data_IF_044621124178
#
_entry.id   IF_044621124178
#
_cell.length_a   1.000
_cell.length_b   1.000
_cell.length_c   1.000
_cell.angle_alpha   90.00
_cell.angle_beta   90.00
_cell.angle_gamma   90.00
#
_symmetry.space_group_name_H-M   'P 1'
#
loop_
_entity.id
_entity.type
_entity.pdbx_description
1 polymer ?
#
# COMPACT_ATOMS: atom_id res chain seq x y z
N UNK A 1 -10.71 12.81 16.00
CA UNK A 1 -9.79 11.95 15.33
C UNK A 1 -10.57 11.44 13.67
N UNK A 2 -9.41 12.02 13.31
CA UNK A 2 -10.34 11.32 11.74
C UNK A 2 -9.33 10.29 11.39
N UNK A 3 -10.00 8.86 11.24
CA UNK A 3 -9.48 8.09 10.39
C UNK A 3 -9.37 7.88 8.88
N UNK A 4 -7.94 7.47 7.96
CA UNK A 4 -8.11 7.64 6.84
C UNK A 4 -8.04 5.92 6.56
N UNK A 5 -9.01 5.22 5.75
CA UNK A 5 -9.11 3.93 4.79
C UNK A 5 -8.68 3.49 3.91
N UNK A 6 -7.88 2.50 3.79
CA UNK A 6 -7.14 1.98 2.22
C UNK A 6 -7.25 1.17 1.85
N UNK A 7 -7.82 0.44 0.70
CA UNK A 7 -7.94 -0.77 0.52
C UNK A 7 -7.38 -1.35 -0.35
N UNK A 8 -6.61 -2.39 -0.53
CA UNK A 8 -5.64 -3.56 -1.75
C UNK A 8 -6.09 -4.84 -1.42
N UNK A 9 -6.50 -4.85 -2.51
CA UNK A 9 -7.10 -6.25 -3.21
C UNK A 9 -5.86 -7.00 -3.93
N UNK A 10 -5.68 -8.04 -4.22
CA UNK A 10 -4.74 -8.65 -4.77
C UNK A 10 -5.48 -10.10 -5.42
N UNK A 11 -5.14 -10.99 -6.25
CA UNK A 11 -5.48 -12.15 -6.63
C UNK A 11 -4.36 -12.96 -6.47
N UNK A 12 -4.39 -13.74 -5.44
CA UNK A 12 -3.40 -14.70 -5.18
C UNK A 12 -3.75 -15.90 -5.57
N UNK A 13 -2.88 -16.66 -6.50
CA UNK A 13 -3.49 -17.98 -6.56
C UNK A 13 -2.80 -19.02 -5.71
N UNK A 14 -3.51 -19.84 -5.32
CA UNK A 14 -2.59 -20.84 -4.12
C UNK A 14 -1.55 -21.56 -4.66
N UNK A 15 -0.60 -21.25 -3.84
CA UNK A 15 1.00 -21.24 -3.86
C UNK A 15 1.66 -20.32 -4.71
N UNK A 16 1.24 -19.22 -5.21
CA UNK A 16 1.74 -18.01 -5.29
C UNK A 16 2.62 -17.19 -4.59
N UNK A 17 3.73 -16.45 -4.42
CA UNK A 17 4.15 -16.24 -3.94
C UNK A 17 4.04 -14.93 -3.10
N UNK A 18 4.46 -14.94 -1.45
CA UNK A 18 3.46 -13.69 -0.94
C UNK A 18 4.69 -12.67 -1.06
N UNK A 19 5.78 -12.80 -1.58
CA UNK A 19 6.83 -11.43 -1.42
C UNK A 19 6.41 -9.96 -1.73
N UNK A 20 5.25 -10.15 -2.74
CA UNK A 20 4.46 -8.68 -2.71
C UNK A 20 3.58 -8.44 -2.50
N UNK A 21 2.76 -8.94 -1.44
CA UNK A 21 2.39 -8.77 -0.18
C UNK A 21 3.30 -8.28 1.22
N UNK A 22 4.07 -9.03 1.25
CA UNK A 22 5.37 -8.66 2.32
C UNK A 22 5.88 -7.12 1.72
N UNK A 23 6.30 -6.95 0.55
CA UNK A 23 6.54 -5.80 0.06
C UNK A 23 5.24 -4.03 0.27
N UNK A 24 4.47 -4.51 0.23
CA UNK A 24 2.93 -3.54 0.02
C UNK A 24 2.66 -3.06 1.72
N UNK A 25 2.94 -5.09 2.77
CA UNK A 25 2.59 -4.59 4.10
C UNK A 25 3.86 -3.85 4.51
N UNK A 26 5.18 -3.88 4.04
CA UNK A 26 6.30 -3.25 4.93
C UNK A 26 6.19 -1.94 4.69
N UNK A 27 5.68 -1.37 3.36
CA UNK A 27 5.79 0.34 2.78
C UNK A 27 4.35 1.18 3.10
N UNK A 28 3.30 0.21 3.59
CA UNK A 28 2.19 0.89 4.22
C UNK A 28 2.95 1.27 5.59
N UNK A 29 3.15 0.03 6.43
CA UNK A 29 3.74 0.18 8.00
C UNK A 29 4.47 1.02 7.98
N UNK A 30 5.42 1.47 6.68
CA UNK A 30 6.63 2.62 6.73
C UNK A 30 5.16 3.91 6.67
N UNK A 31 4.53 4.42 6.01
CA UNK A 31 3.73 5.19 6.22
C UNK A 31 2.85 5.38 6.97
N UNK A 32 2.54 4.49 8.21
CA UNK A 32 2.32 4.82 9.59
C UNK A 32 0.54 3.92 9.55
N UNK A 33 0.59 3.27 7.81
CA UNK A 33 -0.90 2.48 8.16
C UNK A 33 -0.51 1.29 8.66
N UNK A 34 -1.79 0.81 9.25
CA UNK A 34 -1.87 -0.18 9.86
C UNK A 34 -3.26 -1.36 9.49
N UNK A 35 -2.33 -2.35 9.22
CA UNK A 35 -3.23 -3.52 8.62
C UNK A 35 -4.49 -3.77 10.43
N UNK A 36 -5.70 -3.80 9.38
CA UNK A 36 -6.77 -3.93 10.84
C UNK A 36 -7.53 -5.13 10.27
N UNK A 37 -7.95 -5.56 8.79
CA UNK A 37 -8.59 -6.61 8.49
C UNK A 37 -7.86 -7.18 7.34
N UNK A 38 -8.22 -8.41 7.18
CA UNK A 38 -7.70 -9.56 5.68
C UNK A 38 -9.34 -10.56 5.72
N UNK A 39 -9.22 -10.45 4.61
CA UNK A 39 -10.59 -11.65 3.81
C UNK A 39 -10.21 -12.13 2.21
N UNK A 40 -10.34 -13.49 2.74
CA UNK A 40 -10.05 -14.53 1.82
C UNK A 40 -11.10 -14.94 1.14
N UNK A 41 -11.74 -14.79 -0.24
CA UNK A 41 -12.47 -15.23 -1.12
C UNK A 41 -12.49 -16.45 -1.43
N UNK A 42 -12.40 -17.65 -0.95
CA UNK A 42 -12.54 -19.22 -1.05
C UNK A 42 -13.78 -19.40 -2.16
N UNK A 43 -14.09 -18.75 -2.40
CA UNK A 43 -15.47 -19.26 -3.68
C UNK A 43 -15.04 -20.58 -4.11
N UNK A 44 -16.01 -21.55 -3.61
CA UNK A 44 -15.99 -23.09 -3.48
C UNK A 44 -16.17 -23.48 -4.47
N UNK A 45 -16.57 -23.10 -5.13
CA UNK A 45 -17.37 -23.45 -6.52
C UNK A 45 -16.55 -23.11 -7.79
N UNK A 46 -15.66 -22.58 -8.19
CA UNK A 46 -14.85 -22.17 -9.44
C UNK A 46 -13.72 -23.23 -9.49
N UNK A 47 -13.53 -23.90 -10.61
CA UNK A 47 -12.53 -24.34 -10.84
C UNK A 47 -11.10 -23.18 -11.50
N UNK A 48 -11.06 -21.92 -10.80
CA UNK A 48 -10.15 -20.95 -10.79
C UNK A 48 -9.32 -21.43 -9.34
N UNK A 49 -8.13 -21.36 -9.90
CA UNK A 49 -7.14 -21.85 -8.78
C UNK A 49 -5.91 -19.80 -8.09
N UNK A 50 -6.85 -19.28 -8.49
CA UNK A 50 -7.10 -18.02 -8.23
C UNK A 50 -8.00 -16.95 -7.23
N UNK A 51 -7.43 -17.08 -6.08
CA UNK A 51 -8.32 -16.28 -4.90
C UNK A 51 -7.90 -15.58 -5.06
N UNK A 52 -9.01 -14.11 -4.80
CA UNK A 52 -8.71 -12.90 -4.34
C UNK A 52 -8.50 -12.77 -2.94
N UNK A 53 -7.82 -12.32 -2.08
CA UNK A 53 -7.42 -11.38 -1.25
C UNK A 53 -7.49 -9.95 -0.95
N UNK A 54 -8.56 -9.51 -0.01
CA UNK A 54 -8.63 -8.06 0.62
C UNK A 54 -7.82 -7.72 1.71
N UNK A 55 -7.11 -6.88 1.50
CA UNK A 55 -6.38 -6.23 3.11
C UNK A 55 -7.36 -4.82 3.30
N UNK A 56 -7.57 -4.43 4.11
CA UNK A 56 -7.87 -2.98 4.83
C UNK A 56 -7.16 -2.24 5.98
N UNK A 57 -6.41 -1.44 5.70
CA UNK A 57 -5.62 -0.49 6.36
C UNK A 57 -6.18 0.72 7.05
N UNK A 58 -5.98 1.08 8.05
CA UNK A 58 -6.31 1.85 8.68
C UNK A 58 -5.14 3.43 9.21
N UNK A 59 -5.00 4.03 9.07
CA UNK A 59 -4.21 5.44 9.73
C UNK A 59 -5.11 6.36 10.31
N UNK A 60 -4.43 7.10 11.76
CA UNK A 60 -4.91 8.21 11.90
C UNK A 60 -4.54 9.01 11.17
N UNK A 61 -5.05 9.99 10.41
CA UNK A 61 -5.28 11.49 9.92
C UNK A 61 -5.12 12.40 11.19
N UNK A 62 -3.29 12.22 11.18
CA UNK A 62 -2.79 13.71 11.86
C UNK A 62 -3.29 14.78 11.35
N UNK A 63 -3.65 15.53 12.02
CA UNK A 63 -4.21 16.84 10.95
C UNK A 63 -3.08 17.86 11.07
N UNK A 64 -3.08 18.16 9.72
CA UNK A 64 -2.62 18.69 8.74
C UNK A 64 -0.78 18.53 9.10
N UNK A 65 -0.09 18.18 8.34
CA UNK A 65 0.79 18.20 7.41
C UNK A 65 0.96 17.30 6.09
N UNK A 66 1.02 18.65 4.66
CA UNK A 66 1.67 18.69 3.76
C UNK A 66 2.52 17.38 3.45
N UNK A 67 1.79 16.42 2.83
CA UNK A 67 3.58 15.86 2.54
C UNK A 67 4.55 16.92 1.57
N UNK A 68 5.48 17.30 2.69
CA UNK A 68 6.14 17.87 2.24
C UNK A 68 6.74 17.78 0.30
N UNK A 69 6.14 18.06 -0.76
CA UNK A 69 6.34 18.26 -1.84
C UNK A 69 7.88 18.61 -1.83
N UNK A 70 8.92 17.55 -2.20
CA UNK A 70 10.08 17.42 -2.62
C UNK A 70 10.44 18.04 -3.73
N UNK A 71 10.01 19.40 -3.71
CA UNK A 71 10.33 20.33 -4.89
C UNK A 71 11.62 20.88 -5.01
N UNK A 72 12.72 20.28 -5.15
CA UNK A 72 14.11 20.53 -4.84
C UNK A 72 14.49 20.55 -6.55
N UNK A 73 14.31 21.97 -6.63
CA UNK A 73 14.43 22.53 -8.29
C UNK A 73 15.68 23.73 -7.64
N UNK A 74 17.25 23.57 -8.61
CA UNK A 74 17.98 24.13 -9.39
C UNK A 74 19.23 23.75 -8.68
N UNK A 75 19.82 23.49 -10.11
CA UNK A 75 21.14 23.62 -10.54
C UNK A 75 21.70 23.64 -11.58
N UNK A 76 21.33 24.56 -12.84
CA UNK A 76 21.62 25.09 -13.79
C UNK A 76 22.20 26.42 -13.27
N UNK A 77 23.89 26.63 -13.12
CA UNK A 77 25.01 27.44 -14.08
C UNK A 77 26.09 27.55 -14.15
N UNK A 78 25.79 27.41 -15.92
CA UNK A 78 26.70 27.94 -16.86
C UNK A 78 27.70 28.90 -15.95
N UNK A 79 29.14 28.39 -16.72
CA UNK A 79 30.27 29.15 -17.05
C UNK A 79 31.30 29.47 -16.52
N UNK A 80 32.82 29.65 -15.72
CA UNK A 80 33.69 30.48 -15.83
C UNK A 80 35.11 29.73 -15.66
N UNK A 81 35.47 30.01 -16.30
CA UNK A 81 36.37 31.03 -17.11
C UNK A 81 37.60 30.77 -18.17
#
# INVERSE_FOLDING_TARGET
MAFEYDVYSVAWGHGASTAGIVKELNKRGGDGWQLVGMTRDESPEDDHDEEVILFVFCREKKGGAASAKKSGKKGAKKKKK
#
